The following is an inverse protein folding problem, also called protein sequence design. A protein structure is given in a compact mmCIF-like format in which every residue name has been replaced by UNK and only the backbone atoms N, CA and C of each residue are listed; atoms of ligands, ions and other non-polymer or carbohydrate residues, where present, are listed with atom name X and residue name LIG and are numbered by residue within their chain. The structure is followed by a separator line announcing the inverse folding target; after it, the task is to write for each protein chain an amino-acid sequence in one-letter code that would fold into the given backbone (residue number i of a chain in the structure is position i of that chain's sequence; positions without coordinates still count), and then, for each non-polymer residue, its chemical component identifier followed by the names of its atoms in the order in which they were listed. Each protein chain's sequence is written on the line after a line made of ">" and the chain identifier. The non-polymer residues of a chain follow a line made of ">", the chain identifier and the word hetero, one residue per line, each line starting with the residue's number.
data_IF_506159848228
#
_entry.id   IF_506159848228
#
_cell.length_a   1.000
_cell.length_b   1.000
_cell.length_c   1.000
_cell.angle_alpha   90.00
_cell.angle_beta   90.00
_cell.angle_gamma   90.00
#
_symmetry.space_group_name_H-M   'P 1'
#
loop_
_entity.id
_entity.type
_entity.pdbx_description
1 polymer ?
#
# COMPACT_ATOMS: atom_id res chain seq x y z
N UNK A 1 -16.90 18.76 13.48
CA UNK A 1 -15.98 17.68 12.85
C UNK A 1 -14.73 18.87 12.16
N UNK A 2 -14.33 19.40 11.21
CA UNK A 2 -13.77 20.21 10.87
C UNK A 2 -12.96 21.79 11.34
N UNK A 3 -13.54 21.96 12.23
CA UNK A 3 -14.18 22.96 13.60
C UNK A 3 -13.09 22.13 14.85
N UNK A 4 -13.50 21.09 14.85
CA UNK A 4 -12.67 20.80 16.05
C UNK A 4 -11.26 19.90 15.99
N UNK A 5 -11.34 19.52 14.52
CA UNK A 5 -9.70 19.26 13.96
C UNK A 5 -8.95 20.47 13.73
N UNK A 6 -9.67 21.75 13.11
CA UNK A 6 -8.56 22.52 13.43
C UNK A 6 -8.24 23.56 14.61
N UNK A 7 -9.20 23.10 16.14
CA UNK A 7 -9.07 23.29 17.35
C UNK A 7 -7.80 22.43 17.46
N UNK A 8 -7.70 21.17 17.66
CA UNK A 8 -6.59 20.47 18.16
C UNK A 8 -5.83 20.32 17.36
N UNK A 9 -5.59 20.83 15.97
CA UNK A 9 -4.18 21.13 15.14
C UNK A 9 -3.42 22.37 15.75
N UNK A 10 -4.31 23.53 15.88
CA UNK A 10 -3.63 24.97 16.55
C UNK A 10 -3.32 24.48 17.99
N UNK A 11 -3.88 23.72 18.63
CA UNK A 11 -3.37 23.50 20.29
C UNK A 11 -2.17 22.56 20.07
N UNK A 12 -2.07 21.66 18.95
CA UNK A 12 -1.00 20.63 19.09
C UNK A 12 0.08 22.00 18.58
N UNK A 13 -0.07 22.61 17.94
CA UNK A 13 1.01 23.62 17.08
C UNK A 13 1.58 24.40 18.12
N UNK A 14 0.33 25.38 18.88
CA UNK A 14 0.54 26.35 20.11
C UNK A 14 1.52 25.13 21.13
N UNK A 15 1.20 23.96 21.79
CA UNK A 15 1.90 23.06 22.36
C UNK A 15 3.51 22.69 21.51
N UNK A 16 3.64 22.59 20.39
CA UNK A 16 4.93 22.72 19.77
C UNK A 16 5.69 23.79 19.97
N UNK A 17 5.10 24.89 19.69
CA UNK A 17 5.27 26.59 19.50
C UNK A 17 6.33 26.52 21.29
N UNK A 18 5.52 26.27 21.79
CA UNK A 18 5.85 26.93 23.49
C UNK A 18 6.76 25.55 24.29
N UNK A 19 7.39 24.51 23.67
CA UNK A 19 7.97 23.22 24.24
C UNK A 19 9.43 23.85 24.13
N UNK A 20 9.97 23.82 25.72
CA UNK A 20 11.48 24.13 25.69
C UNK A 20 12.13 22.68 24.76
N UNK A 21 12.95 23.43 24.60
CA UNK A 21 13.92 22.37 23.62
C UNK A 21 14.64 21.16 24.08
N UNK A 22 13.88 20.31 24.70
CA UNK A 22 14.44 19.36 25.33
C UNK A 22 13.94 18.52 24.30
N UNK A 23 15.28 17.59 23.65
CA UNK A 23 15.34 17.11 22.52
C UNK A 23 13.81 16.31 22.33
N UNK A 24 13.43 15.48 22.97
CA UNK A 24 12.53 14.24 22.90
C UNK A 24 11.23 14.65 23.13
N UNK A 25 11.01 16.26 23.50
CA UNK A 25 9.51 16.79 23.98
C UNK A 25 9.02 17.22 22.42
N UNK A 26 10.13 17.84 21.42
CA UNK A 26 9.88 18.76 19.90
C UNK A 26 9.61 17.43 19.18
N UNK A 27 10.26 16.51 19.03
CA UNK A 27 9.64 15.52 18.33
C UNK A 27 8.71 14.87 18.39
N UNK A 28 8.03 14.62 19.42
CA UNK A 28 6.85 13.64 19.93
C UNK A 28 5.72 15.05 19.48
N UNK A 29 6.00 16.40 19.88
CA UNK A 29 4.92 17.31 19.49
C UNK A 29 4.75 17.73 17.91
N UNK A 30 5.58 17.55 17.64
CA UNK A 30 6.03 17.52 15.86
C UNK A 30 5.19 16.12 15.06
N UNK A 31 5.22 15.12 15.64
CA UNK A 31 5.09 14.15 15.11
C UNK A 31 3.37 14.34 15.40
N UNK A 32 2.79 14.88 16.89
CA UNK A 32 0.95 14.56 16.77
C UNK A 32 0.65 15.55 16.10
N UNK A 33 1.67 17.07 15.59
CA UNK A 33 1.25 18.18 14.76
C UNK A 33 0.73 17.41 13.39
N UNK A 34 1.68 16.45 12.82
CA UNK A 34 2.10 15.90 11.44
C UNK A 34 0.72 15.37 11.43
N UNK A 35 0.43 14.07 12.65
CA UNK A 35 -0.92 13.38 12.00
C UNK A 35 -1.89 14.14 12.28
N UNK A 36 -2.24 15.40 12.75
CA UNK A 36 -3.20 15.46 12.90
C UNK A 36 -3.79 16.74 11.52
N UNK A 37 -2.76 17.02 11.03
CA UNK A 37 -2.50 17.68 9.43
C UNK A 37 -3.21 16.28 8.48
N UNK A 38 -2.36 15.49 8.68
CA UNK A 38 -3.09 13.80 7.75
C UNK A 38 -4.11 14.09 8.03
N UNK A 39 -4.78 13.50 9.10
CA UNK A 39 -6.10 13.38 9.46
C UNK A 39 -6.92 14.42 9.65
N UNK A 40 -6.39 15.51 8.83
CA UNK A 40 -7.57 16.53 8.26
C UNK A 40 -7.75 16.55 7.35
N UNK A 41 -6.26 16.50 6.02
CA UNK A 41 -6.08 15.96 4.43
C UNK A 41 -7.14 14.93 4.40
N UNK A 42 -6.97 13.86 5.13
CA UNK A 42 -7.29 12.17 4.46
C UNK A 42 -9.36 12.82 5.21
N UNK A 43 -9.73 13.46 6.10
CA UNK A 43 -11.04 13.91 5.88
C UNK A 43 -11.61 14.44 4.75
N UNK A 44 -11.28 15.68 4.73
CA UNK A 44 -11.33 16.44 3.50
C UNK A 44 -11.24 15.87 2.19
N UNK A 45 -10.29 14.70 1.86
CA UNK A 45 -10.63 13.55 0.70
C UNK A 45 -11.73 12.81 1.19
N UNK A 46 -11.95 12.42 1.88
CA UNK A 46 -13.51 11.74 2.66
C UNK A 46 -14.31 12.13 1.95
N UNK A 47 -14.77 13.26 3.00
CA UNK A 47 -15.47 13.94 2.00
C UNK A 47 -15.82 14.35 0.53
N UNK A 48 -14.55 14.56 -0.28
CA UNK A 48 -14.61 14.96 -1.45
C UNK A 48 -15.50 13.90 -2.16
N UNK A 49 -14.79 12.24 -1.87
CA UNK A 49 -15.20 11.05 -1.91
C UNK A 49 -16.72 10.92 -1.95
N UNK A 50 -17.19 11.11 -1.06
CA UNK A 50 -19.27 10.76 -0.67
C UNK A 50 -19.06 12.07 -1.11
N UNK A 51 -19.15 13.12 -1.68
CA UNK A 51 -19.71 13.94 -2.08
C UNK A 51 -20.04 14.12 -3.70
N UNK A 52 -18.47 14.06 -4.25
CA UNK A 52 -18.62 13.69 -5.46
C UNK A 52 -17.66 12.53 -6.10
N UNK A 53 -18.97 11.84 -6.51
CA UNK A 53 -18.71 10.63 -7.91
C UNK A 53 -18.13 10.89 -8.84
N UNK A 54 -17.30 11.78 -9.40
CA UNK A 54 -16.71 12.34 -10.44
C UNK A 54 -15.49 12.69 -10.60
N UNK A 55 -14.99 12.43 -11.28
CA UNK A 55 -13.48 12.77 -11.77
C UNK A 55 -12.21 11.46 -10.99
N UNK A 56 -11.50 12.52 -10.73
CA UNK A 56 -10.61 10.91 -9.69
C UNK A 56 -11.46 10.22 -8.50
N UNK A 57 -12.34 11.11 -7.93
CA UNK A 57 -13.16 10.35 -6.87
C UNK A 57 -13.98 9.58 -7.31
N UNK A 58 -14.45 9.83 -9.08
CA UNK A 58 -15.31 8.66 -9.36
C UNK A 58 -14.25 7.45 -9.96
N UNK A 59 -13.72 7.50 -10.20
CA UNK A 59 -12.59 6.32 -10.63
C UNK A 59 -11.78 5.35 -9.03
N UNK A 60 -12.09 6.10 -7.98
CA UNK A 60 -11.13 5.57 -6.92
C UNK A 60 -12.41 5.16 -6.31
N UNK A 61 -13.44 5.16 -6.61
CA UNK A 61 -15.24 4.86 -6.55
C UNK A 61 -15.02 3.65 -6.83
N UNK A 62 -15.21 3.63 -8.45
CA UNK A 62 -15.20 2.18 -9.45
C UNK A 62 -13.97 1.35 -8.93
N UNK A 63 -12.97 1.78 -8.21
CA UNK A 63 -11.62 0.34 -7.94
C UNK A 63 -12.13 -0.22 -6.45
N UNK A 64 -12.74 0.70 -5.64
CA UNK A 64 -13.06 0.20 -4.28
C UNK A 64 -14.19 -0.66 -4.83
N UNK A 65 -15.52 -0.19 -5.70
CA UNK A 65 -16.61 -1.15 -5.37
C UNK A 65 -15.84 -2.94 -5.95
N UNK A 66 -15.16 -2.94 -7.14
CA UNK A 66 -14.76 -3.37 -7.69
C UNK A 66 -14.05 -4.95 -6.78
N UNK A 67 -13.03 -3.67 -5.58
CA UNK A 67 -12.10 -4.13 -4.66
C UNK A 67 -13.29 -4.99 -3.78
N UNK A 68 -14.61 -4.46 -3.75
CA UNK A 68 -15.25 -4.89 -2.65
C UNK A 68 -16.41 -5.88 -3.40
N UNK A 69 -16.27 -6.41 -3.94
CA UNK A 69 -16.89 -7.72 -4.97
C UNK A 69 -15.31 -9.15 -4.53
N UNK A 70 -14.29 -8.29 -5.28
CA UNK A 70 -13.53 -9.60 -4.63
C UNK A 70 -13.44 -9.96 -3.65
N UNK A 71 -13.47 -9.14 -2.70
CA UNK A 71 -13.78 -9.55 -1.24
C UNK A 71 -14.96 -10.05 -0.13
N UNK A 72 -15.48 -10.46 -1.48
CA UNK A 72 -16.90 -11.22 -0.85
C UNK A 72 -18.13 -10.14 -0.48
N UNK A 73 -18.06 -8.85 -0.45
CA UNK A 73 -18.91 -7.78 0.39
C UNK A 73 -17.98 -7.86 1.96
N UNK A 74 -16.93 -8.27 2.53
CA UNK A 74 -15.90 -7.59 3.22
C UNK A 74 -16.27 -6.20 3.65
N UNK A 75 -15.89 -5.83 3.18
CA UNK A 75 -15.96 -4.19 3.02
C UNK A 75 -17.18 -3.17 3.09
N UNK A 76 -17.53 -3.39 3.74
CA UNK A 76 -18.62 -2.44 3.86
C UNK A 76 -18.33 -1.09 4.26
N UNK A 77 -17.41 -0.40 2.91
CA UNK A 77 -16.79 0.91 2.85
C UNK A 77 -17.68 2.18 3.20
N UNK A 78 -18.75 1.92 3.47
CA UNK A 78 -19.88 3.57 3.43
C UNK A 78 -20.11 3.13 5.08
N UNK A 79 -19.97 1.77 5.61
CA UNK A 79 -20.38 2.06 7.47
C UNK A 79 -18.96 2.37 7.70
N UNK A 80 -17.70 1.69 7.20
CA UNK A 80 -16.04 2.56 7.54
C UNK A 80 -16.07 3.54 7.99
N UNK A 81 -16.23 4.22 6.50
CA UNK A 81 -16.02 5.86 6.54
C UNK A 81 -17.27 6.28 7.35
N UNK A 82 -18.64 6.25 7.66
CA UNK A 82 -19.16 6.53 8.14
C UNK A 82 -18.79 6.72 9.44
N UNK A 83 -18.27 5.37 9.99
CA UNK A 83 -17.74 5.13 11.52
C UNK A 83 -16.31 6.17 10.92
N UNK A 84 -15.17 6.31 10.76
CA UNK A 84 -13.76 6.94 10.37
C UNK A 84 -14.54 8.50 10.63
N UNK A 85 -16.13 8.74 10.17
CA UNK A 85 -16.04 10.09 10.68
C UNK A 85 -17.00 10.70 11.80
N UNK A 86 -17.60 9.67 12.19
CA UNK A 86 -18.48 9.50 13.41
C UNK A 86 -17.58 9.56 14.77
N UNK A 87 -16.48 8.43 14.66
CA UNK A 87 -15.45 8.01 15.63
C UNK A 87 -14.27 8.69 15.60
N UNK A 88 -14.14 10.16 16.22
CA UNK A 88 -12.53 10.63 15.95
C UNK A 88 -11.69 9.34 17.12
N UNK A 89 -10.57 9.39 16.21
CA UNK A 89 -9.81 8.16 16.56
C UNK A 89 -9.46 8.87 17.59
N UNK A 90 -9.71 8.35 18.93
CA UNK A 90 -9.33 8.11 19.92
C UNK A 90 -8.05 7.69 20.56
N UNK A 91 -7.10 8.17 21.86
CA UNK A 91 -6.01 7.53 21.75
C UNK A 91 -5.80 6.10 22.09
N UNK A 92 -7.22 5.87 22.87
CA UNK A 92 -7.61 3.84 22.74
C UNK A 92 -7.95 3.08 21.88
N UNK A 93 -8.42 3.67 20.18
CA UNK A 93 -8.30 2.90 18.93
C UNK A 93 -6.93 2.84 19.02
N UNK A 94 -5.80 3.57 18.71
CA UNK A 94 -4.77 3.82 17.99
C UNK A 94 -4.01 2.72 19.39
N UNK A 95 -4.21 2.74 20.70
CA UNK A 95 -3.44 1.78 21.50
C UNK A 95 -4.20 0.02 21.43
N UNK A 96 -5.08 0.05 20.72
CA UNK A 96 -6.13 -0.94 20.17
C UNK A 96 -5.55 -1.85 18.77
N UNK A 97 -4.99 -0.71 17.92
CA UNK A 97 -4.49 -1.17 16.67
C UNK A 97 -3.09 -1.59 16.99
N UNK A 98 -2.47 -0.50 17.63
CA UNK A 98 -0.87 -1.13 17.63
C UNK A 98 -1.08 -2.52 18.61
N UNK A 99 -2.36 -2.80 19.38
CA UNK A 99 -2.12 -3.99 20.32
C UNK A 99 -2.49 -4.85 19.34
N UNK A 100 -3.25 -5.34 18.32
CA UNK A 100 -3.94 -5.83 16.76
C UNK A 100 -2.47 -6.00 16.14
N UNK A 101 -1.44 -5.18 15.91
CA UNK A 101 -0.52 -4.95 15.35
C UNK A 101 0.98 -6.21 15.53
N UNK A 102 0.55 -6.18 16.94
CA UNK A 102 1.69 -7.02 17.98
C UNK A 102 1.67 -8.96 17.72
N UNK A 103 2.59 -8.60 16.83
CA UNK A 103 3.54 -9.95 16.00
C UNK A 103 2.52 -11.50 16.39
N UNK A 104 1.69 -11.74 17.49
CA UNK A 104 1.39 -12.89 17.91
C UNK A 104 0.67 -13.46 17.27
N UNK A 105 -0.34 -13.47 17.09
CA UNK A 105 -1.75 -13.50 16.48
C UNK A 105 -1.87 -13.42 15.08
N UNK A 106 -1.09 -12.31 13.82
CA UNK A 106 -1.29 -12.44 13.02
C UNK A 106 -0.47 -13.88 12.32
N UNK A 107 0.84 -13.73 12.92
CA UNK A 107 2.01 -15.13 12.53
C UNK A 107 1.41 -16.29 12.78
N UNK A 108 0.35 -16.44 13.65
CA UNK A 108 -0.32 -17.42 13.88
C UNK A 108 -1.53 -17.92 12.40
N UNK A 109 -2.42 -16.76 12.22
CA UNK A 109 -3.23 -17.03 11.47
C UNK A 109 -2.61 -16.89 10.02
N UNK A 110 -1.31 -16.72 9.77
CA UNK A 110 -0.29 -16.44 8.41
C UNK A 110 0.69 -17.48 8.43
N UNK A 111 0.72 -18.21 9.02
CA UNK A 111 1.87 -19.70 9.34
C UNK A 111 2.02 -20.40 8.36
N UNK A 112 0.94 -20.37 7.67
CA UNK A 112 0.91 -21.41 6.32
C UNK A 112 0.80 -20.84 4.89
N UNK A 113 0.93 -19.12 5.12
CA UNK A 113 0.97 -18.76 3.99
C UNK A 113 2.41 -17.91 3.43
N UNK A 114 3.58 -18.24 4.29
CA UNK A 114 4.57 -17.53 4.22
C UNK A 114 5.75 -18.57 4.15
N UNK A 115 6.82 -18.46 3.23
CA UNK A 115 7.76 -19.68 3.55
C UNK A 115 8.90 -18.72 3.02
N UNK A 116 10.27 -19.30 4.26
CA UNK A 116 11.63 -18.49 4.20
C UNK A 116 12.33 -18.85 3.14
N UNK A 117 12.97 -18.09 2.07
CA UNK A 117 13.99 -18.88 1.21
C UNK A 117 15.34 -18.14 1.58
N UNK A 118 16.44 -19.03 1.37
CA UNK A 118 17.92 -18.95 1.59
C UNK A 118 18.71 -18.39 0.36
N UNK A 119 17.99 -18.43 -0.96
CA UNK A 119 18.54 -18.54 -2.55
C UNK A 119 19.06 -17.09 -2.59
N UNK A 120 19.97 -16.96 -3.38
CA UNK A 120 20.31 -15.94 -4.01
C UNK A 120 19.30 -15.28 -4.77
N UNK A 121 19.33 -14.18 -4.81
CA UNK A 121 18.36 -12.66 -5.65
C UNK A 121 18.35 -13.25 -6.78
N UNK A 122 17.29 -13.24 -7.86
CA UNK A 122 17.38 -13.32 -9.43
C UNK A 122 18.09 -12.35 -9.77
N UNK A 123 19.13 -11.88 -10.96
CA UNK A 123 19.08 -10.45 -11.61
C UNK A 123 17.62 -10.19 -12.05
N UNK A 124 16.41 -10.61 -11.87
CA UNK A 124 15.23 -10.09 -12.64
C UNK A 124 14.78 -9.01 -11.86
N UNK A 125 15.34 -9.32 -10.44
CA UNK A 125 14.84 -8.36 -8.94
C UNK A 125 15.40 -6.91 -9.18
N UNK A 126 16.43 -6.83 -9.53
CA UNK A 126 17.03 -5.31 -10.24
C UNK A 126 15.84 -4.72 -11.04
N UNK A 127 15.45 -5.19 -12.25
CA UNK A 127 14.69 -4.84 -13.03
C UNK A 127 13.28 -4.39 -12.30
N UNK A 128 12.61 -5.27 -11.30
CA UNK A 128 11.62 -5.36 -10.93
C UNK A 128 11.47 -4.03 -9.96
N UNK A 129 12.81 -4.00 -9.19
CA UNK A 129 12.83 -2.93 -8.51
C UNK A 129 13.19 -1.49 -8.79
N UNK A 130 13.58 -1.54 -9.78
CA UNK A 130 13.51 -0.17 -10.92
C UNK A 130 11.93 0.41 -11.40
N UNK A 131 11.41 -0.25 -11.33
CA UNK A 131 9.40 -0.29 -11.75
C UNK A 131 9.20 0.23 -10.26
N UNK A 132 9.52 -0.32 -9.31
CA UNK A 132 8.84 0.36 -7.57
C UNK A 132 9.49 1.58 -7.59
N UNK A 133 10.99 2.34 -8.30
CA UNK A 133 11.29 3.36 -8.50
C UNK A 133 10.36 4.52 -8.93
N UNK A 134 10.40 4.05 -9.83
CA UNK A 134 9.01 4.70 -11.07
C UNK A 134 7.69 4.81 -10.25
N UNK A 135 7.27 4.00 -9.61
CA UNK A 135 6.17 4.54 -8.95
C UNK A 135 6.04 5.45 -7.70
N UNK A 136 7.39 5.94 -7.34
CA UNK A 136 7.39 7.14 -6.50
C UNK A 136 8.18 8.20 -7.49
N UNK A 137 7.96 8.38 -8.57
CA UNK A 137 8.53 9.18 -9.89
C UNK A 137 9.88 9.33 -9.52
N UNK A 138 10.32 8.43 -9.29
CA UNK A 138 12.24 8.81 -9.32
C UNK A 138 12.49 7.78 -10.77
N UNK A 139 13.40 7.84 -11.57
CA UNK A 139 14.27 7.52 -12.11
C UNK A 139 13.14 6.94 -13.49
N UNK A 140 12.49 7.75 -14.02
CA UNK A 140 11.34 8.11 -15.03
C UNK A 140 12.27 7.97 -16.70
N UNK A 141 13.76 8.54 -16.70
CA UNK A 141 14.17 8.76 -17.98
C UNK A 141 15.00 7.21 -17.98
N UNK A 142 14.75 6.36 -17.10
CA UNK A 142 15.79 5.11 -17.30
C UNK A 142 14.71 4.05 -17.90
N UNK A 143 14.93 3.42 -18.94
CA UNK A 143 13.81 2.52 -19.61
C UNK A 143 14.22 0.89 -19.73
N UNK A 144 13.44 0.38 -19.08
CA UNK A 144 14.18 -1.77 -19.46
C UNK A 144 13.90 -1.43 -21.30
N UNK A 145 14.86 -2.84 -22.01
CA UNK A 145 14.26 -3.12 -23.06
C UNK A 145 13.47 -4.07 -23.21
N UNK A 146 12.32 -3.06 -24.30
CA UNK A 146 10.83 -3.21 -24.24
C UNK A 146 10.25 -2.74 -23.80
N UNK A 147 10.41 -1.60 -22.98
CA UNK A 147 9.18 -0.84 -22.21
C UNK A 147 8.54 -0.39 -22.97
N UNK A 148 7.09 -0.14 -22.29
CA UNK A 148 6.13 0.69 -22.75
C UNK A 148 5.23 1.25 -21.93
N UNK A 149 4.79 2.95 -22.48
CA UNK A 149 3.59 3.00 -21.81
C UNK A 149 2.03 2.41 -21.57
N UNK A 150 1.82 2.31 -20.70
CA UNK A 150 0.21 1.60 -20.75
C UNK A 150 -0.75 2.32 -21.77
N UNK A 151 -2.04 1.81 -21.97
CA UNK A 151 -2.80 2.58 -22.57
C UNK A 151 -4.23 1.89 -21.98
N UNK A 152 -5.13 3.08 -21.98
CA UNK A 152 -6.79 2.50 -21.58
C UNK A 152 -6.73 1.41 -22.26
N UNK A 153 -6.73 1.11 -23.56
CA UNK A 153 -7.40 -0.18 -23.67
C UNK A 153 -6.70 -1.81 -23.58
N UNK A 154 -4.97 -1.34 -23.20
CA UNK A 154 -4.74 -2.93 -22.71
C UNK A 154 -4.99 -2.93 -21.58
N UNK A 155 -4.92 -1.43 -20.73
CA UNK A 155 -5.82 -1.87 -19.31
C UNK A 155 -6.79 -2.42 -19.01
N UNK A 156 -8.14 -1.77 -20.23
CA UNK A 156 -9.31 -1.91 -19.90
C UNK A 156 -10.23 -0.69 -19.32
N UNK A 157 -9.53 0.34 -18.97
CA UNK A 157 -9.63 1.47 -18.60
C UNK A 157 -10.68 1.80 -19.70
N UNK A 158 -12.15 2.79 -19.72
CA UNK A 158 -12.36 3.90 -20.15
C UNK A 158 -11.61 4.92 -20.98
N UNK A 159 -11.06 5.53 -21.81
CA UNK A 159 -10.18 6.21 -22.09
C UNK A 159 -10.36 7.76 -20.91
N UNK A 160 -11.30 8.48 -21.56
CA UNK A 160 -11.74 9.69 -20.32
C UNK A 160 -11.56 9.10 -18.61
N UNK A 161 -11.99 8.14 -18.38
CA UNK A 161 -11.45 7.61 -16.68
C UNK A 161 -9.90 7.23 -16.72
N UNK A 162 -9.19 7.21 -17.69
CA UNK A 162 -8.06 6.71 -17.31
C UNK A 162 -7.32 7.93 -17.87
N UNK A 163 -7.83 8.98 -18.30
CA UNK A 163 -6.62 10.41 -18.66
C UNK A 163 -6.67 11.23 -17.43
N UNK A 164 -7.76 11.03 -16.47
CA UNK A 164 -8.27 11.73 -15.37
C UNK A 164 -7.13 11.19 -13.67
N UNK A 165 -6.43 10.20 -13.86
CA UNK A 165 -5.41 10.01 -12.85
C UNK A 165 -4.24 8.88 -13.85
N UNK A 166 -4.24 8.82 -14.76
CA UNK A 166 -2.66 8.29 -15.37
C UNK A 166 -1.97 9.24 -16.68
N UNK A 167 -0.64 9.61 -16.31
CA UNK A 167 0.27 10.34 -17.28
C UNK A 167 1.03 9.74 -17.72
N UNK A 168 0.18 9.88 -19.31
CA UNK A 168 0.38 9.22 -20.60
C UNK A 168 2.39 9.15 -21.06
N UNK A 169 2.79 10.39 -20.54
CA UNK A 169 4.24 10.73 -20.49
C UNK A 169 5.19 10.10 -19.63
N UNK A 170 4.58 9.80 -18.53
CA UNK A 170 5.61 8.95 -17.46
C UNK A 170 5.10 7.74 -17.21
N UNK A 171 4.23 7.38 -17.70
CA UNK A 171 3.95 6.20 -16.83
C UNK A 171 3.04 6.04 -15.32
N UNK A 172 3.07 7.47 -14.81
CA UNK A 172 2.50 7.98 -13.54
C UNK A 172 0.79 7.59 -12.88
N UNK A 173 0.35 6.92 -12.26
CA UNK A 173 -0.76 7.15 -11.74
C UNK A 173 -1.11 7.93 -10.35
N UNK A 174 -1.99 8.50 -10.07
CA UNK A 174 -1.80 9.65 -9.21
C UNK A 174 -3.51 10.02 -8.47
N UNK A 175 -4.14 9.33 -7.51
CA UNK A 175 -5.49 9.29 -7.24
C UNK A 175 -5.18 9.69 -5.35
N UNK A 176 -6.31 10.52 -5.22
CA UNK A 176 -6.56 10.61 -3.55
C UNK A 176 -6.31 9.92 -2.69
N UNK A 177 -5.87 10.12 -1.64
CA UNK A 177 -5.67 9.41 -0.49
C UNK A 177 -3.67 8.80 0.05
N UNK A 178 -3.19 9.75 -1.41
CA UNK A 178 -1.75 9.23 -2.01
C UNK A 178 -1.60 7.80 -2.54
N UNK A 179 -2.94 7.34 -3.18
CA UNK A 179 -2.92 6.27 -3.46
C UNK A 179 -2.00 6.46 -5.05
N UNK A 180 -1.05 5.95 -5.37
CA UNK A 180 -0.15 6.50 -6.20
C UNK A 180 0.61 5.01 -6.83
N UNK A 181 0.97 5.34 -8.22
CA UNK A 181 2.36 4.29 -8.48
C UNK A 181 2.45 4.59 -9.77
N UNK A 182 2.91 3.51 -10.52
CA UNK A 182 3.16 2.94 -12.05
C UNK A 182 2.75 2.53 -12.95
N UNK A 183 2.21 2.54 -13.91
CA UNK A 183 1.62 1.17 -14.88
C UNK A 183 2.67 1.59 -16.08
N UNK A 184 3.19 0.25 -16.77
CA UNK A 184 3.81 0.19 -17.83
C UNK A 184 3.76 -1.65 -18.02
N UNK A 185 4.26 -1.79 -19.86
CA UNK A 185 4.82 -3.07 -20.11
C UNK A 185 5.70 -3.25 -20.58
N UNK A 186 6.53 -4.13 -20.01
CA UNK A 186 7.65 -4.91 -20.59
C UNK A 186 7.30 -6.04 -21.70
N UNK A 187 7.77 -5.86 -22.84
CA UNK A 187 7.00 -7.63 -23.53
C UNK A 187 5.26 -7.46 -23.88
N UNK A 188 5.76 -8.47 -23.24
CA UNK A 188 3.89 -8.74 -23.28
C UNK A 188 3.24 -8.22 -21.67
N UNK A 189 4.37 -8.37 -20.96
CA UNK A 189 3.56 -7.98 -19.43
C UNK A 189 3.40 -6.87 -19.22
N UNK A 190 2.67 -6.82 -18.36
CA UNK A 190 1.99 -5.82 -17.75
C UNK A 190 2.35 -5.37 -16.60
N UNK A 191 2.88 -4.36 -16.23
CA UNK A 191 3.39 -4.19 -14.83
C UNK A 191 2.84 -2.92 -13.98
N UNK A 192 2.34 -3.35 -12.89
CA UNK A 192 1.29 -2.40 -11.70
C UNK A 192 2.08 -2.30 -10.25
N UNK A 193 3.29 -1.05 -10.06
CA UNK A 193 3.77 -0.60 -9.35
C UNK A 193 3.09 0.22 -8.22
N UNK A 194 3.18 -0.13 -6.66
CA UNK A 194 2.36 1.14 -5.99
C UNK A 194 3.30 1.60 -5.23
N UNK A 195 3.47 2.81 -5.42
CA UNK A 195 4.43 3.41 -4.08
C UNK A 195 4.13 3.24 -2.49
N UNK A 196 5.21 3.53 -1.85
CA UNK A 196 4.53 3.08 -0.37
C UNK A 196 4.39 5.02 0.10
N UNK A 197 4.79 4.66 1.52
CA UNK A 197 4.27 6.27 1.86
C UNK A 197 5.60 7.60 1.74
N UNK A 198 5.54 8.60 1.35
CA UNK A 198 6.82 9.11 1.23
C UNK A 198 7.33 9.74 2.47
N UNK A 199 6.30 9.48 3.63
CA UNK A 199 6.35 9.95 4.72
C UNK A 199 7.53 9.78 5.74
N UNK A 200 8.60 8.64 5.48
CA UNK A 200 9.67 7.74 6.00
C UNK A 200 10.92 8.30 5.85
N UNK A 201 11.02 9.77 5.50
CA UNK A 201 11.69 10.69 5.77
C UNK A 201 12.26 11.16 7.26
N UNK A 202 11.79 10.95 7.93
CA UNK A 202 11.38 11.31 9.08
C UNK A 202 11.47 10.27 10.16
N UNK A 203 12.74 8.96 10.01
CA UNK A 203 13.00 8.50 11.17
C UNK A 203 11.85 8.00 11.95
N UNK A 204 10.75 7.71 11.94
CA UNK A 204 9.98 7.09 13.26
C UNK A 204 9.28 6.29 12.27
N UNK A 205 8.85 5.16 13.13
CA UNK A 205 8.34 4.07 12.37
C UNK A 205 6.90 3.96 12.77
N UNK A 206 6.56 5.55 13.26
CA UNK A 206 5.00 5.66 13.44
C UNK A 206 4.17 6.62 12.62
N UNK A 207 4.38 6.24 11.53
CA UNK A 207 3.48 6.84 10.36
C UNK A 207 2.83 6.26 9.94
N UNK A 208 2.86 4.80 9.85
CA UNK A 208 1.97 3.94 8.99
C UNK A 208 0.42 3.75 10.08
N UNK A 209 0.12 4.68 10.39
CA UNK A 209 -1.19 4.88 10.83
C UNK A 209 -2.59 4.37 10.06
N UNK A 210 -2.40 4.71 8.88
CA UNK A 210 -3.13 4.22 7.59
C UNK A 210 -3.19 2.37 8.00
N UNK A 211 -2.24 1.94 7.97
CA UNK A 211 -1.86 -0.06 7.71
C UNK A 211 -2.80 -0.06 9.43
N UNK A 212 -2.30 0.83 10.77
CA UNK A 212 -3.16 0.86 12.16
C UNK A 212 -5.17 0.49 12.05
N UNK A 213 -5.54 1.31 11.32
CA UNK A 213 -6.83 1.43 10.96
C UNK A 213 -7.47 0.63 10.43
N UNK A 214 -6.80 -0.31 9.95
CA UNK A 214 -7.25 -1.81 9.08
C UNK A 214 -6.98 -1.19 7.55
N UNK A 215 -7.49 -2.32 6.65
CA UNK A 215 -7.19 -2.29 4.81
C UNK A 215 -7.42 -1.20 4.87
N UNK A 216 -6.71 -0.56 4.49
CA UNK A 216 -7.34 1.40 4.28
C UNK A 216 -7.85 0.93 2.60
N UNK A 217 -9.07 2.38 2.80
CA UNK A 217 -9.36 2.59 1.87
C UNK A 217 -8.27 2.17 0.30
N UNK A 218 -7.36 2.31 0.32
CA UNK A 218 -6.22 2.39 -0.59
C UNK A 218 -5.97 0.93 -0.74
N UNK A 219 -5.87 -0.11 -0.10
CA UNK A 219 -6.01 -1.66 0.20
C UNK A 219 -7.11 -2.36 -0.71
N UNK A 220 -8.66 -1.51 -0.34
CA UNK A 220 -9.80 -2.39 -1.54
C UNK A 220 -9.53 -1.42 -2.84
N UNK A 221 -9.24 -0.45 -2.96
CA UNK A 221 -8.80 0.27 -4.38
C UNK A 221 -7.93 -0.30 -5.05
N UNK A 222 -6.57 -0.91 -4.54
CA UNK A 222 -5.59 -1.58 -5.31
C UNK A 222 -6.50 -2.88 -5.65
N UNK A 223 -6.82 -3.80 -4.97
CA UNK A 223 -7.55 -4.90 -5.29
C UNK A 223 -8.62 -5.01 -6.52
N UNK A 224 -9.32 -3.59 -6.66
CA UNK A 224 -10.18 -3.76 -7.44
C UNK A 224 -10.01 -3.21 -8.93
N UNK A 225 -8.48 -2.08 -8.97
CA UNK A 225 -7.56 -1.59 -9.46
C UNK A 225 -6.72 -3.54 -10.42
N UNK A 226 -6.39 -3.67 -9.65
CA UNK A 226 -5.69 -5.43 -9.94
C UNK A 226 -6.85 -5.81 -10.60
N UNK A 227 -7.81 -6.19 -9.74
CA UNK A 227 -9.28 -7.22 -10.69
C UNK A 227 -9.36 -6.42 -12.13
N UNK A 228 -9.33 -5.32 -12.19
CA UNK A 228 -9.95 -4.81 -13.65
C UNK A 228 -8.89 -4.63 -14.49
N UNK A 229 -7.89 -4.14 -14.25
CA UNK A 229 -6.92 -5.07 -15.14
C UNK A 229 -6.82 -6.52 -15.41
N UNK A 230 -6.74 -7.16 -14.73
CA UNK A 230 -6.35 -8.35 -14.78
C UNK A 230 -7.48 -9.29 -15.73
N UNK A 231 -9.13 -9.10 -15.57
CA UNK A 231 -9.72 -9.34 -16.32
C UNK A 231 -9.57 -8.89 -18.12
N UNK A 232 -8.50 -8.13 -18.54
CA UNK A 232 -8.40 -7.72 -20.13
C UNK A 232 -6.72 -8.49 -20.02
N UNK A 233 -5.97 -9.03 -19.28
CA UNK A 233 -4.89 -9.53 -19.28
C UNK A 233 -4.55 -11.25 -19.89
N UNK A 234 -4.35 -11.53 -19.73
CA UNK A 234 -4.34 -13.00 -20.04
C UNK A 234 -3.68 -13.64 -18.59
N UNK A 235 -4.10 -14.84 -18.32
CA UNK A 235 -3.28 -15.50 -17.45
C UNK A 235 -1.88 -15.64 -17.26
N UNK A 236 -1.24 -14.97 -15.89
CA UNK A 236 0.30 -15.29 -15.85
C UNK A 236 0.87 -13.62 -16.36
N UNK A 237 0.25 -12.63 -17.26
CA UNK A 237 0.56 -11.46 -17.74
C UNK A 237 0.87 -10.06 -17.15
N UNK A 238 0.35 -10.54 -15.86
CA UNK A 238 0.17 -9.52 -14.80
C UNK A 238 1.22 -9.18 -13.49
N UNK A 239 1.97 -8.40 -13.79
CA UNK A 239 3.00 -7.93 -12.09
C UNK A 239 2.76 -7.18 -11.70
N UNK A 240 2.50 -7.18 -10.32
CA UNK A 240 2.26 -6.59 -9.25
C UNK A 240 3.30 -6.07 -7.96
N UNK A 241 3.89 -4.72 -7.92
CA UNK A 241 5.10 -4.61 -7.48
C UNK A 241 4.77 -3.90 -6.32
N UNK A 242 5.98 -3.52 -5.45
CA UNK A 242 5.79 -2.48 -4.70
C UNK A 242 6.98 -2.61 -3.30
N UNK A 243 6.76 -1.08 -2.29
CA UNK A 243 8.14 -0.76 -1.38
C UNK A 243 7.38 -0.81 -0.34
N UNK A 244 7.76 -1.19 0.94
CA UNK A 244 7.03 -0.80 2.29
C UNK A 244 5.39 -0.42 2.27
N UNK A 245 4.21 0.01 2.23
CA UNK A 245 3.38 0.34 2.44
C UNK A 245 2.84 -0.02 1.17
N UNK A 246 3.66 0.69 -0.34
CA UNK A 246 3.35 -0.41 -1.51
C UNK A 246 3.19 -1.96 -1.79
N UNK A 247 4.58 -2.49 -0.67
CA UNK A 247 4.65 -3.97 -1.07
C UNK A 247 3.66 -4.49 0.12
N UNK A 248 3.32 -3.90 1.15
CA UNK A 248 1.53 -4.32 1.92
C UNK A 248 0.72 -4.31 0.85
N UNK A 249 0.31 -3.18 -0.06
CA UNK A 249 -0.16 -2.95 -0.75
C UNK A 249 -0.40 -4.35 -1.99
N UNK A 250 0.97 -4.61 -2.39
CA UNK A 250 1.00 -5.56 -3.22
C UNK A 250 0.55 -7.03 -2.99
N UNK A 251 0.96 -7.72 -1.99
CA UNK A 251 0.73 -8.34 -1.45
C UNK A 251 -0.75 -8.70 -1.03
N UNK A 252 -1.69 -7.53 -0.39
CA UNK A 252 -2.92 -7.66 -0.35
C UNK A 252 -3.96 -7.78 -1.66
N UNK A 253 -3.40 -7.08 -2.73
CA UNK A 253 -4.27 -7.23 -3.51
C UNK A 253 -3.78 -8.51 -4.69
N UNK A 254 -3.05 -8.91 -4.82
CA UNK A 254 -2.24 -9.86 -5.24
C UNK A 254 -3.17 -11.34 -4.49
N UNK A 255 -2.65 -11.08 -3.02
CA UNK A 255 -3.60 -12.41 -2.82
C UNK A 255 -5.12 -12.68 -2.80
N UNK A 256 -5.79 -11.21 -2.76
CA UNK A 256 -7.33 -11.16 -2.80
C UNK A 256 -7.65 -11.75 -4.51
N UNK A 257 -6.83 -11.22 -5.68
CA UNK A 257 -7.23 -11.78 -6.82
C UNK A 257 -6.25 -13.14 -6.98
N UNK A 258 -6.00 -13.87 -6.24
CA UNK A 258 -5.48 -15.23 -6.54
C UNK A 258 -6.23 -16.06 -7.58
N UNK A 259 -7.24 -16.00 -7.99
CA UNK A 259 -7.93 -16.44 -8.83
C UNK A 259 -7.72 -15.99 -10.46
N UNK A 260 -6.60 -15.27 -10.54
CA UNK A 260 -6.25 -14.32 -11.84
C UNK A 260 -5.02 -14.85 -11.71
N UNK A 261 -4.05 -15.86 -11.20
CA UNK A 261 -2.85 -16.47 -11.94
C UNK A 261 -1.78 -14.59 -11.96
N UNK A 262 -1.53 -14.03 -11.14
CA UNK A 262 -1.35 -12.29 -10.83
C UNK A 262 0.04 -13.09 -10.17
N UNK A 263 1.07 -12.42 -10.43
CA UNK A 263 2.34 -12.94 -10.08
C UNK A 263 2.56 -11.17 -8.98
N UNK A 264 3.10 -11.29 -7.92
CA UNK A 264 3.60 -10.55 -6.83
C UNK A 264 4.46 -10.14 -6.53
N UNK A 265 5.73 -8.83 -6.09
CA UNK A 265 6.92 -8.82 -6.26
C UNK A 265 7.08 -7.52 -5.06
N UNK A 266 7.44 -7.67 -3.64
CA UNK A 266 7.34 -6.47 -2.33
C UNK A 266 9.11 -6.72 -2.32
N UNK A 267 8.98 -5.40 -2.09
CA UNK A 267 10.50 -4.72 -1.73
C UNK A 267 10.14 -4.12 0.03
N UNK A 268 11.19 -4.82 0.76
CA UNK A 268 10.79 -4.08 2.54
C UNK A 268 9.22 -3.91 2.87
N UNK A 269 8.47 -5.09 2.11
CA UNK A 269 7.51 -4.81 2.48
C UNK A 269 6.42 -4.72 3.68
N UNK A 270 5.91 -3.79 3.94
CA UNK A 270 5.05 -4.12 5.21
C UNK A 270 3.98 -4.50 5.26
N UNK A 271 4.17 -5.31 6.12
CA UNK A 271 3.30 -6.57 6.58
C UNK A 271 1.28 -6.62 6.80
N UNK A 272 0.36 -7.45 6.56
CA UNK A 272 -0.23 -7.37 6.78
C UNK A 272 -1.05 -7.63 8.11
N UNK A 273 -1.99 -6.31 8.23
CA UNK A 273 -2.65 -6.46 9.76
C UNK A 273 -3.72 -7.51 9.85
N UNK A 274 -4.22 -7.78 11.48
CA UNK A 274 -5.34 -8.58 11.66
C UNK A 274 -6.26 -8.35 10.56
N UNK A 275 -6.86 -7.26 10.77
CA UNK A 275 -8.16 -6.75 9.93
C UNK A 275 -7.97 -7.11 8.60
N UNK A 276 -6.86 -6.97 7.64
CA UNK A 276 -6.31 -7.45 6.52
C UNK A 276 -6.43 -8.92 6.60
N UNK A 277 -5.78 -9.71 6.84
CA UNK A 277 -5.91 -11.52 6.79
C UNK A 277 -7.05 -11.89 7.09
N UNK A 278 -7.84 -10.96 8.27
CA UNK A 278 -9.49 -11.82 8.32
C UNK A 278 -10.01 -11.30 7.09
N UNK A 279 -10.44 -10.23 6.18
CA UNK A 279 -10.57 -9.66 5.04
C UNK A 279 -10.23 -11.16 3.75
N UNK A 280 -9.14 -11.17 3.86
CA UNK A 280 -8.44 -11.83 3.34
C UNK A 280 -9.17 -13.78 3.69
N UNK A 281 -8.99 -14.35 4.42
CA UNK A 281 -9.19 -15.14 5.12
C UNK A 281 -10.87 -15.30 4.20
N UNK A 282 -12.26 -13.74 4.88
CA UNK A 282 -13.31 -14.23 4.41
C UNK A 282 -13.08 -14.51 2.89
N UNK A 283 -12.45 -13.97 1.93
CA UNK A 283 -12.54 -13.85 0.77
C UNK A 283 -11.73 -15.50 0.40
N UNK A 284 -11.07 -15.84 0.97
CA UNK A 284 -10.52 -17.51 1.15
C UNK A 284 -11.89 -18.57 0.69
N UNK A 285 -12.32 -18.39 1.48
CA UNK A 285 -13.96 -19.34 1.80
C UNK A 285 -14.59 -19.34 0.40
N UNK A 286 -14.42 -18.51 -0.03
CA UNK A 286 -15.30 -17.97 -1.33
C UNK A 286 -14.60 -18.56 -2.58
N UNK A 287 -13.13 -18.00 -2.45
CA UNK A 287 -12.50 -18.68 -3.94
C UNK A 287 -11.20 -19.36 -3.59
N UNK A 288 -11.06 -20.25 -2.92
CA UNK A 288 -10.30 -21.46 -2.80
C UNK A 288 -9.18 -20.91 -2.21
N UNK A 289 -7.93 -21.81 -1.08
CA UNK A 289 -7.28 -21.36 -0.72
C UNK A 289 -6.24 -20.55 -1.26
N UNK A 290 -4.97 -20.10 -0.29
CA UNK A 290 -3.96 -19.39 -0.67
C UNK A 290 -2.67 -20.00 -1.43
N UNK A 291 -2.88 -21.05 -1.84
CA UNK A 291 -1.86 -22.22 -2.09
C UNK A 291 -1.30 -21.33 -3.86
N UNK A 292 -2.47 -20.80 -4.66
CA UNK A 292 -2.57 -20.77 -5.65
C UNK A 292 -1.42 -18.73 -5.61
N UNK A 293 -1.10 -18.36 -4.62
CA UNK A 293 -0.71 -17.17 -4.75
C UNK A 293 0.67 -17.36 -5.01
N UNK A 294 1.29 -16.59 -5.55
CA UNK A 294 2.40 -16.30 -6.05
C UNK A 294 2.82 -14.85 -6.05
N UNK A 295 3.56 -14.74 -4.64
CA UNK A 295 4.29 -13.42 -4.27
C UNK A 295 5.87 -13.61 -3.49
N UNK A 296 6.52 -13.28 -4.22
CA UNK A 296 8.14 -13.06 -3.52
C UNK A 296 8.57 -11.82 -3.15
N UNK A 297 8.88 -11.61 -1.56
CA UNK A 297 9.02 -10.65 -0.79
C UNK A 297 10.32 -10.39 -0.38
N UNK A 298 10.97 -9.64 -1.29
CA UNK A 298 12.59 -9.26 -0.73
C UNK A 298 13.16 -8.45 0.52
N UNK A 299 14.06 -9.14 1.58
CA UNK A 299 13.58 -7.95 3.02
C UNK A 299 15.45 -7.89 2.92
N UNK A 300 15.54 -6.73 3.58
CA UNK A 300 16.93 -6.46 4.13
C UNK A 300 17.00 -7.02 5.79
N UNK A 301 17.62 -7.27 6.63
CA UNK A 301 18.41 -7.40 7.40
C UNK A 301 17.84 -6.96 8.81
N UNK A 302 17.96 -5.67 8.76
CA UNK A 302 17.02 -4.85 10.02
C UNK A 302 16.06 -4.05 9.49
N UNK A 303 15.25 -4.19 8.48
CA UNK A 303 14.02 -3.96 8.34
C UNK A 303 13.11 -4.23 9.46
N UNK A 304 12.60 -2.82 10.02
CA UNK A 304 11.93 -3.10 10.65
C UNK A 304 10.35 -3.13 10.82
N UNK A 305 10.07 -2.80 9.55
CA UNK A 305 8.26 -2.83 8.81
C UNK A 305 8.29 -3.83 8.05
N UNK A 306 9.24 -4.90 7.56
CA UNK A 306 8.65 -6.05 6.95
C UNK A 306 8.41 -6.85 8.23
N UNK A 307 9.04 -6.46 9.71
CA UNK A 307 8.57 -7.67 10.68
C UNK A 307 7.37 -7.12 11.42
N UNK A 308 6.25 -5.85 11.16
CA UNK A 308 5.66 -5.92 11.42
C UNK A 308 4.48 -6.50 10.61
N UNK A 309 3.48 -7.10 11.41
CA UNK A 309 2.19 -7.98 10.70
C UNK A 309 2.70 -9.23 10.53
N UNK A 310 2.13 -9.64 9.20
CA UNK A 310 1.88 -10.85 8.05
C UNK A 310 2.68 -10.54 7.26
N UNK A 311 3.26 -11.56 6.50
CA UNK A 311 3.93 -11.60 5.10
C UNK A 311 3.62 -12.76 4.39
N UNK A 312 2.74 -13.12 3.22
CA UNK A 312 2.38 -14.05 2.29
C UNK A 312 3.35 -14.08 0.86
N UNK A 313 3.40 -15.63 0.81
CA UNK A 313 4.44 -15.77 -0.13
C UNK A 313 5.90 -16.14 0.77
N UNK A 314 6.60 -16.17 -0.49
CA UNK A 314 7.94 -16.54 -0.03
C UNK A 314 9.02 -15.38 0.14
N UNK A 315 9.41 -15.63 1.08
CA UNK A 315 10.51 -14.03 1.84
C UNK A 315 11.62 -14.73 1.92
N UNK A 316 12.40 -13.98 1.19
CA UNK A 316 14.07 -13.75 0.78
C UNK A 316 14.68 -12.74 1.56
N UNK A 317 15.33 -12.75 2.19
CA UNK A 317 16.28 -11.78 3.30
C UNK A 317 17.76 -11.44 2.68
N UNK A 318 17.73 -10.64 1.73
CA UNK A 318 18.95 -10.32 0.95
C UNK A 318 20.12 -10.73 1.31
N UNK A 319 21.10 -11.57 0.67
CA UNK A 319 22.62 -11.73 1.39
C UNK A 319 23.11 -11.04 1.60
N UNK A 320 23.92 -10.13 2.37
CA UNK A 320 24.72 -8.87 3.13
C UNK A 320 23.76 -7.79 3.53
N UNK A 321 22.95 -7.86 3.62
CA UNK A 321 21.87 -6.82 4.27
C UNK A 321 21.90 -7.07 5.58
N UNK A 322 22.51 -7.45 6.19
CA UNK A 322 22.06 -7.92 7.96
C UNK A 322 22.08 -6.34 7.80
N UNK A 323 22.69 -5.41 8.01
CA UNK A 323 22.98 -4.07 8.68
C UNK A 323 21.69 -2.82 8.10
N UNK A 324 21.36 -3.30 6.75
CA UNK A 324 20.55 -2.64 5.94
C UNK A 324 19.21 -2.43 6.08
N UNK A 325 18.77 -1.08 6.38
CA UNK A 325 17.10 -0.74 6.74
C UNK A 325 16.15 -0.87 5.96
N UNK A 326 15.28 -0.07 5.73
CA UNK A 326 13.91 0.00 5.32
C UNK A 326 13.79 0.72 3.71
N UNK A 327 15.03 1.52 3.72
CA UNK A 327 14.71 2.86 2.46
C UNK A 327 15.18 1.78 1.37
N UNK A 328 14.53 2.85 0.31
CA UNK A 328 14.99 2.37 -1.22
C UNK A 328 16.11 2.48 -1.21
N UNK A 329 17.28 3.47 -0.55
CA UNK A 329 18.73 3.08 -1.12
C UNK A 329 19.26 2.26 -0.17
N UNK A 330 19.19 1.71 0.58
CA UNK A 330 19.30 0.56 1.01
C UNK A 330 19.48 -0.86 0.39
N UNK A 331 17.88 -0.71 -0.49
CA UNK A 331 17.66 -1.57 -1.31
C UNK A 331 18.53 -1.73 -2.46
N UNK A 332 18.85 -0.35 -2.80
CA UNK A 332 19.82 -0.18 -4.11
C UNK A 332 21.27 -0.78 -3.64
N UNK A 333 21.51 -1.02 -2.39
CA UNK A 333 23.21 -1.45 -2.20
C UNK A 333 23.40 -2.85 -2.91
N UNK A 334 22.48 -3.70 -2.36
CA UNK A 334 22.55 -5.14 -2.70
C UNK A 334 21.35 -5.53 -3.40
N UNK A 335 20.51 -5.19 -4.21
CA UNK A 335 19.74 -5.79 -5.75
C UNK A 335 20.39 -5.05 -6.72
#
# INVERSE_FOLDING_TARGET
>A
FLKQLVLHVQQAADRWASASKEENGQDYLFSELCLLIKLGRNAVCTLGFLCCREGKFGVLYDFMTAGNQVLGGYYDWKTRLRSYFMNLITPSMLAEAFDSLRLGKVAVQTAGWRTDNTMAVPQLVSDYFLYVDKAYGDRLDVHLRGETLATPARLGFPAVKFDLFYDGSTGLFKLPFGFQGWFGLCGERTIVAFAGTRLLQLGTVFTDAEQIFGPSLIYACAVGMVALVAQHMGQGNLFVLGHSLGGGVTQFAVAANRSNHIEGWGFNSAGLSETSVRALLTAADVAGGMENVVLHHYVTGADPVSKLGGLVGTVTTIPGSADLGHTRDDLRQVI
#
